data_IF_278175228171
#
_entry.id   IF_278175228171
#
_cell.length_a   1.000
_cell.length_b   1.000
_cell.length_c   1.000
_cell.angle_alpha   90.00
_cell.angle_beta   90.00
_cell.angle_gamma   90.00
#
_symmetry.space_group_name_H-M   'P 1'
#
loop_
_entity.id
_entity.type
_entity.pdbx_description
1 polymer ?
#
# COMPACT_ATOMS: atom_id res chain seq x y z
N UNK A 1 18.37 3.23 -10.55
CA UNK A 1 18.55 3.73 -8.91
C UNK A 1 17.81 2.80 -8.33
N UNK A 2 17.70 2.65 -6.95
CA UNK A 2 16.55 2.16 -6.06
C UNK A 2 15.51 3.58 -5.65
N UNK A 3 14.04 3.19 -5.75
CA UNK A 3 13.42 3.96 -5.59
C UNK A 3 13.74 4.26 -3.76
N UNK A 4 13.80 5.77 -3.27
CA UNK A 4 14.59 6.41 -2.13
C UNK A 4 13.29 5.56 -1.02
N UNK A 5 13.42 5.05 0.24
CA UNK A 5 12.49 4.88 1.07
C UNK A 5 12.32 6.18 1.85
N UNK A 6 10.57 6.21 1.90
CA UNK A 6 10.32 7.11 2.36
C UNK A 6 9.85 7.30 4.25
N UNK A 7 10.31 8.32 4.37
CA UNK A 7 10.48 8.34 6.29
C UNK A 7 9.41 7.61 6.64
N UNK A 8 9.07 6.57 7.84
CA UNK A 8 8.62 6.22 8.31
C UNK A 8 8.55 6.44 9.84
N UNK A 9 7.14 6.64 10.49
CA UNK A 9 7.64 5.98 12.09
C UNK A 9 6.77 5.09 12.36
N UNK A 10 7.63 4.58 13.90
CA UNK A 10 6.84 3.17 14.05
C UNK A 10 6.08 2.92 14.89
N UNK A 11 5.28 2.15 15.21
CA UNK A 11 4.43 1.81 16.32
C UNK A 11 3.97 -0.11 16.14
N UNK A 12 4.82 -0.50 16.53
CA UNK A 12 4.36 -1.87 15.79
C UNK A 12 3.40 -2.73 16.84
N UNK A 13 2.47 -3.28 16.60
CA UNK A 13 1.46 -3.64 17.01
C UNK A 13 1.90 -4.93 17.99
N UNK A 14 1.73 -5.62 19.44
CA UNK A 14 2.14 -6.04 20.06
C UNK A 14 1.29 -7.77 19.66
N UNK A 15 -0.12 -7.20 19.12
CA UNK A 15 -1.13 -8.88 19.45
C UNK A 15 -2.46 -8.83 18.00
N UNK A 16 -1.64 -8.13 16.98
CA UNK A 16 -2.70 -7.94 15.76
C UNK A 16 -1.68 -8.35 14.47
N UNK A 17 -1.14 -9.65 14.72
CA UNK A 17 -0.65 -9.98 13.70
C UNK A 17 -0.34 -11.18 13.79
N UNK A 18 0.20 -12.00 12.75
CA UNK A 18 0.76 -13.20 12.94
C UNK A 18 2.35 -13.08 12.43
N UNK A 19 2.94 -13.85 13.54
CA UNK A 19 4.69 -14.10 13.50
C UNK A 19 4.72 -15.18 12.86
N UNK A 20 5.32 -14.65 11.47
CA UNK A 20 5.17 -15.38 10.36
C UNK A 20 6.54 -15.32 9.61
N UNK A 21 7.68 -14.35 9.91
CA UNK A 21 9.00 -14.33 9.12
C UNK A 21 8.56 -14.52 8.08
N UNK A 22 7.82 -13.71 7.22
CA UNK A 22 7.87 -14.38 5.48
C UNK A 22 9.28 -13.44 5.16
N UNK A 23 9.82 -14.33 3.85
CA UNK A 23 10.95 -14.33 3.17
C UNK A 23 10.33 -13.24 2.38
N UNK A 24 11.55 -12.20 1.89
CA UNK A 24 10.84 -11.01 0.77
C UNK A 24 10.15 -11.79 -0.26
N UNK A 25 10.42 -12.91 -1.14
CA UNK A 25 9.82 -13.50 -2.63
C UNK A 25 8.54 -13.99 -2.09
N UNK A 26 8.30 -14.18 -0.58
CA UNK A 26 7.13 -14.50 -0.47
C UNK A 26 5.86 -13.41 -0.47
N UNK A 27 6.86 -12.14 -0.31
CA UNK A 27 5.57 -11.53 -0.75
C UNK A 27 5.10 -10.72 -1.83
N UNK A 28 4.24 -11.02 -2.78
CA UNK A 28 3.92 -10.69 -4.24
C UNK A 28 2.79 -9.90 -4.47
N UNK A 29 2.32 -9.12 -3.49
CA UNK A 29 1.31 -8.52 -3.79
C UNK A 29 1.21 -6.96 -2.80
N UNK A 30 0.58 -6.37 -3.28
CA UNK A 30 0.71 -4.78 -2.23
C UNK A 30 -1.03 -4.70 -2.50
N UNK A 31 -1.71 -4.32 -0.79
CA UNK A 31 -3.27 -4.27 -1.38
C UNK A 31 -3.70 -2.82 -0.63
N UNK A 32 -4.28 -2.20 -1.17
CA UNK A 32 -4.73 -0.41 -0.80
C UNK A 32 -5.98 -0.56 -0.31
N UNK A 33 -5.75 0.07 0.86
CA UNK A 33 -7.27 0.27 1.78
C UNK A 33 -7.86 1.37 2.02
N UNK A 34 -8.71 1.83 2.64
CA UNK A 34 -8.53 2.90 3.24
C UNK A 34 -9.40 2.79 4.55
N UNK A 35 -8.84 3.84 5.35
CA UNK A 35 -9.54 3.52 6.92
C UNK A 35 -10.82 3.83 6.89
N UNK A 36 -11.67 4.28 6.39
CA UNK A 36 -13.05 4.38 6.70
C UNK A 36 -14.05 5.02 8.03
N UNK A 37 -12.41 6.03 8.63
CA UNK A 37 -13.04 7.01 9.75
C UNK A 37 -11.70 7.84 9.80
N UNK A 38 -12.26 9.20 10.32
CA UNK A 38 -11.09 10.05 10.06
C UNK A 38 -10.27 10.07 11.56
N UNK A 39 -10.08 9.15 11.59
CA UNK A 39 -8.70 8.60 12.61
C UNK A 39 -7.65 9.14 11.47
N UNK A 40 -5.98 9.76 11.73
CA UNK A 40 -4.63 10.20 11.44
C UNK A 40 -4.05 8.22 11.28
N UNK A 41 -3.03 8.79 11.06
CA UNK A 41 -2.24 7.21 11.05
C UNK A 41 -1.93 7.03 12.31
N UNK A 42 -1.34 7.67 12.72
CA UNK A 42 -0.72 7.63 14.22
C UNK A 42 -1.88 6.87 15.13
N UNK A 43 -3.24 7.21 15.05
CA UNK A 43 -4.08 6.92 15.94
C UNK A 43 -4.48 5.65 15.75
N UNK A 44 -4.61 5.26 14.21
CA UNK A 44 -4.86 3.96 13.62
C UNK A 44 -3.51 2.79 14.34
N UNK A 45 -2.41 3.33 14.54
CA UNK A 45 -1.47 2.41 14.56
C UNK A 45 -1.76 2.53 16.53
N UNK A 46 -1.87 3.92 17.05
CA UNK A 46 -2.40 3.16 18.22
C UNK A 46 -3.69 2.20 18.69
N UNK A 47 -4.39 2.41 17.84
CA UNK A 47 -5.89 2.01 17.81
C UNK A 47 -5.76 0.01 17.43
N UNK A 48 -4.32 -0.36 17.13
CA UNK A 48 -3.98 -1.52 16.72
C UNK A 48 -2.58 -1.81 17.70
N UNK A 49 -2.40 -1.60 18.54
CA UNK A 49 -1.23 -1.59 19.38
C UNK A 49 -1.07 -2.61 20.40
N UNK A 50 -1.92 -2.70 21.52
CA UNK A 50 -2.37 -3.70 22.68
C UNK A 50 -3.28 -4.55 22.66
N UNK A 51 -4.52 -3.69 21.94
CA UNK A 51 -5.52 -4.73 22.40
C UNK A 51 -5.45 -5.16 20.87
N UNK A 52 -6.33 -6.68 21.22
CA UNK A 52 -6.84 -7.60 20.48
C UNK A 52 -7.80 -6.82 19.24
N UNK A 53 -8.05 -6.88 18.03
CA UNK A 53 -9.10 -6.55 17.25
C UNK A 53 -9.35 -6.90 16.23
N UNK A 54 -8.53 -8.26 16.04
CA UNK A 54 -8.90 -9.37 14.63
C UNK A 54 -8.30 -8.94 13.27
N UNK A 55 -7.73 -7.80 13.42
CA UNK A 55 -7.40 -7.05 11.94
C UNK A 55 -6.26 -6.22 12.17
N UNK A 56 -5.40 -5.59 10.97
CA UNK A 56 -4.01 -4.74 11.10
C UNK A 56 -3.67 -4.44 9.61
N UNK A 57 -3.19 -3.98 9.47
CA UNK A 57 -2.62 -3.71 8.22
C UNK A 57 -0.86 -3.23 8.69
N UNK A 58 0.26 -3.41 7.91
CA UNK A 58 1.17 -3.22 8.23
C UNK A 58 1.59 -1.44 7.34
N UNK A 59 0.57 -0.91 7.04
CA UNK A 59 1.00 0.85 7.01
C UNK A 59 -0.32 1.21 7.05
N UNK A 60 -0.42 2.51 7.46
CA UNK A 60 -1.04 3.79 7.87
C UNK A 60 -0.49 4.87 6.99
N UNK A 61 -0.98 5.75 5.72
CA UNK A 61 -0.87 6.67 5.82
C UNK A 61 -1.39 7.79 6.22
N UNK A 62 -1.18 9.00 7.15
CA UNK A 62 -2.27 9.85 7.38
C UNK A 62 -2.31 11.09 6.25
N UNK A 63 -3.00 11.94 7.11
CA UNK A 63 -3.64 13.03 6.23
C UNK A 63 -2.59 14.23 5.91
N UNK A 64 -1.67 14.70 6.13
CA UNK A 64 -0.28 15.35 5.79
C UNK A 64 0.71 14.54 5.55
N UNK A 65 0.45 13.17 4.95
CA UNK A 65 1.46 12.63 4.30
C UNK A 65 2.36 11.93 4.99
N UNK A 66 2.27 11.58 6.72
CA UNK A 66 3.04 10.80 7.32
C UNK A 66 2.98 9.69 7.54
N UNK A 67 3.40 8.55 7.22
CA UNK A 67 3.74 7.24 7.00
C UNK A 67 3.99 6.27 8.42
N UNK A 68 3.18 5.53 8.85
CA UNK A 68 3.10 4.75 10.22
C UNK A 68 2.97 3.45 9.38
N UNK A 69 4.15 2.49 10.04
CA UNK A 69 4.06 1.37 10.47
C UNK A 69 4.26 0.59 11.55
N UNK A 70 2.25 -0.19 11.35
CA UNK A 70 1.91 -1.30 12.42
C UNK A 70 2.13 -2.57 12.35
N UNK A 71 2.90 -3.43 11.82
CA UNK A 71 2.78 -4.03 11.46
C UNK A 71 4.59 -4.48 10.80
N UNK A 72 5.07 -5.53 11.01
CA UNK A 72 7.13 -5.50 10.93
C UNK A 72 6.21 -6.38 9.29
N UNK A 73 6.95 -6.01 7.58
CA UNK A 73 6.95 -6.70 6.37
C UNK A 73 6.90 -7.39 6.72
N UNK A 74 8.18 -8.58 7.55
CA UNK A 74 8.10 -10.49 7.45
C UNK A 74 7.18 -10.82 8.45
N UNK A 75 6.39 -9.60 9.09
CA UNK A 75 5.16 -10.43 9.50
C UNK A 75 3.88 -10.36 8.64
N UNK A 76 2.76 -11.01 9.16
CA UNK A 76 1.46 -10.91 8.51
C UNK A 76 0.23 -10.59 9.30
N UNK A 77 0.10 -9.31 8.42
CA UNK A 77 -0.96 -8.27 9.25
C UNK A 77 -2.40 -8.88 8.33
N UNK A 78 -3.26 -8.81 9.41
CA UNK A 78 -4.52 -9.37 8.68
C UNK A 78 -5.83 -8.11 8.28
N UNK A 79 -5.31 -7.76 7.29
CA UNK A 79 -6.19 -6.84 6.03
C UNK A 79 -7.13 -7.24 5.25
N UNK A 80 -6.76 -8.65 4.54
CA UNK A 80 -7.54 -9.34 3.17
C UNK A 80 -8.71 -10.49 3.50
N UNK A 81 -9.56 -9.61 5.04
CA UNK A 81 -10.18 -10.60 5.94
C UNK A 81 -11.46 -10.86 4.74
N UNK A 82 -12.12 -11.84 5.25
CA UNK A 82 -13.16 -11.94 4.29
C UNK A 82 -14.29 -12.95 4.80
N UNK A 83 -15.43 -12.56 4.98
CA UNK A 83 -16.33 -13.94 5.81
C UNK A 83 -17.22 -14.19 4.79
N UNK A 84 -16.76 -14.53 3.26
CA UNK A 84 -17.17 -15.21 2.37
C UNK A 84 -15.86 -15.39 1.23
N UNK A 85 -16.29 -16.06 0.45
CA UNK A 85 -14.91 -16.01 -0.63
C UNK A 85 -14.26 -14.94 -1.43
N UNK A 86 -12.93 -15.25 -1.38
CA UNK A 86 -11.98 -14.98 -2.19
C UNK A 86 -12.64 -14.21 -3.90
N UNK A 87 -12.23 -13.12 -4.29
CA UNK A 87 -12.52 -13.15 -5.84
C UNK A 87 -11.11 -13.05 -6.36
N UNK A 88 -10.14 -12.62 -5.90
CA UNK A 88 -8.44 -13.06 -6.23
C UNK A 88 -8.12 -14.53 -6.03
N UNK A 89 -7.74 -15.21 -7.01
CA UNK A 89 -6.94 -16.76 -7.19
C UNK A 89 -6.41 -16.47 -5.51
N UNK A 90 -5.01 -15.57 -6.08
CA UNK A 90 -4.07 -15.84 -5.10
C UNK A 90 -3.46 -15.09 -3.91
N UNK A 91 -4.18 -13.75 -3.89
CA UNK A 91 -3.86 -13.07 -3.08
C UNK A 91 -4.78 -12.85 -1.52
N UNK A 92 -3.59 -13.14 -0.33
CA UNK A 92 -3.89 -13.42 0.44
C UNK A 92 -3.04 -12.32 1.60
N UNK A 93 -3.67 -12.60 3.13
CA UNK A 93 -2.48 -11.82 3.73
C UNK A 93 -1.18 -12.54 4.00
N UNK A 94 -1.24 -13.73 4.04
CA UNK A 94 0.37 -13.98 3.93
C UNK A 94 1.36 -13.83 2.72
N UNK A 95 0.59 -13.47 1.82
CA UNK A 95 1.38 -13.23 0.86
C UNK A 95 1.26 -11.75 0.32
N UNK A 96 1.12 -11.04 1.04
CA UNK A 96 0.75 -9.55 0.47
C UNK A 96 1.02 -8.45 1.82
N UNK A 97 1.01 -6.97 1.19
CA UNK A 97 1.49 -5.91 2.14
C UNK A 97 0.38 -5.21 2.34
N UNK A 98 -0.25 -4.53 3.40
CA UNK A 98 -1.40 -4.03 3.60
C UNK A 98 -1.42 -2.68 3.59
N UNK A 99 -1.63 -1.69 3.40
CA UNK A 99 -1.75 0.06 3.27
C UNK A 99 -2.75 0.68 3.38
N UNK A 100 -3.13 0.92 4.65
CA UNK A 100 -4.44 1.35 4.76
C UNK A 100 -3.72 3.47 4.66
N UNK A 101 -4.58 3.92 3.58
CA UNK A 101 -4.68 5.55 3.72
C UNK A 101 -6.05 6.25 4.53
N UNK A 102 -5.88 6.95 5.12
CA UNK A 102 -6.71 8.11 5.74
C UNK A 102 -7.61 8.67 4.62
N UNK A 103 -8.82 8.97 5.59
CA UNK A 103 -9.10 9.82 4.67
C UNK A 103 -10.28 10.70 5.35
N UNK A 104 -10.73 12.10 4.52
CA UNK A 104 -11.31 12.93 5.38
C UNK A 104 -13.02 12.49 4.46
N UNK A 105 -13.93 13.06 4.84
CA UNK A 105 -15.16 14.01 4.36
C UNK A 105 -15.75 15.17 3.94
N UNK A 106 -15.88 15.17 2.48
CA UNK A 106 -16.54 16.32 2.16
C UNK A 106 -17.55 16.99 3.04
N UNK A 107 -17.74 17.77 2.57
CA UNK A 107 -19.61 18.93 2.86
C UNK A 107 -20.61 18.34 2.40
N UNK A 108 -20.62 17.24 1.36
CA UNK A 108 -22.18 16.30 1.33
C UNK A 108 -21.46 14.59 1.56
N UNK A 109 -20.60 14.50 2.48
CA UNK A 109 -20.03 13.46 3.14
C UNK A 109 -19.39 11.91 1.94
N UNK A 110 -18.97 12.70 1.35
CA UNK A 110 -18.06 11.45 0.83
C UNK A 110 -16.89 11.78 0.92
N UNK A 111 -15.64 10.27 1.02
CA UNK A 111 -14.70 10.37 1.58
C UNK A 111 -13.94 10.61 0.47
N UNK A 112 -12.33 11.06 0.76
CA UNK A 112 -12.05 11.58 0.26
C UNK A 112 -10.24 11.42 0.35
N UNK A 113 -8.99 11.31 -0.49
CA UNK A 113 -7.43 11.38 0.56
C UNK A 113 -7.30 13.18 0.14
N UNK A 114 -6.81 13.18 0.99
CA UNK A 114 -5.61 14.74 0.68
C UNK A 114 -4.94 14.52 0.24
N UNK A 115 -4.28 15.19 -0.96
CA UNK A 115 -3.30 15.42 -1.95
C UNK A 115 -1.62 14.77 -1.24
N UNK A 116 -2.14 15.05 0.01
CA UNK A 116 -0.57 14.88 1.07
C UNK A 116 -0.39 13.55 1.09
N UNK A 117 -1.78 12.63 1.35
CA UNK A 117 -1.84 11.51 1.52
C UNK A 117 -1.89 10.50 0.34
N UNK A 118 -2.40 11.35 -0.75
CA UNK A 118 -1.89 10.29 -2.13
C UNK A 118 -0.06 10.56 -2.68
N UNK A 119 0.19 11.63 -2.72
CA UNK A 119 1.58 11.83 -2.77
C UNK A 119 2.20 11.03 -2.04
N UNK A 120 2.15 10.72 -0.34
CA UNK A 120 2.87 10.10 0.39
C UNK A 120 2.60 8.19 0.06
N UNK A 121 1.35 7.98 -0.61
CA UNK A 121 0.78 6.33 -0.85
C UNK A 121 1.88 5.98 -2.26
N UNK A 122 1.55 6.91 -2.86
CA UNK A 122 2.40 7.46 -4.20
C UNK A 122 4.12 6.56 -4.24
N UNK A 123 4.53 7.22 -3.41
CA UNK A 123 5.86 7.06 -2.79
C UNK A 123 6.21 5.88 -1.46
N UNK A 124 5.09 5.31 -1.11
CA UNK A 124 5.26 4.10 -0.10
C UNK A 124 5.05 2.78 -0.95
N UNK A 125 4.08 3.06 -2.46
CA UNK A 125 3.80 1.75 -3.13
C UNK A 125 5.15 1.49 -4.30
N UNK A 126 5.50 2.75 -4.78
CA UNK A 126 6.55 3.05 -5.59
C UNK A 126 8.03 2.16 -5.03
N UNK A 127 7.83 2.49 -3.80
CA UNK A 127 9.39 1.84 -2.69
C UNK A 127 8.86 0.49 -2.66
N UNK A 128 7.91 0.00 -2.34
CA UNK A 128 7.69 -1.51 -1.89
C UNK A 128 7.45 -2.26 -3.25
N UNK A 129 7.23 -1.73 -4.31
CA UNK A 129 7.06 -2.15 -5.50
C UNK A 129 8.84 -2.72 -6.03
N UNK A 130 9.52 -1.36 -6.04
CA UNK A 130 10.75 -1.74 -6.22
C UNK A 130 11.23 -2.65 -5.50
N UNK A 131 11.33 -3.01 -3.74
CA UNK A 131 12.23 -3.35 -2.76
C UNK A 131 11.62 -4.89 -3.16
N UNK A 132 10.59 -4.95 -3.52
CA UNK A 132 9.83 -6.83 -3.65
C UNK A 132 9.84 -7.30 -4.91
N UNK A 133 10.00 -6.70 -5.67
CA UNK A 133 10.00 -6.54 -7.31
C UNK A 133 8.83 -7.06 -7.76
N UNK A 134 7.91 -5.95 -7.10
CA UNK A 134 6.41 -6.25 -7.39
C UNK A 134 5.65 -5.27 -8.63
N UNK A 135 5.37 -5.70 -9.72
CA UNK A 135 4.86 -4.67 -10.59
C UNK A 135 3.14 -4.16 -10.29
N UNK A 136 3.03 -4.00 -11.28
CA UNK A 136 2.16 -2.59 -11.13
C UNK A 136 0.51 -3.59 -11.03
N UNK A 137 0.63 -4.88 -11.75
CA UNK A 137 -0.80 -5.63 -12.11
C UNK A 137 -0.93 -5.97 -10.55
N UNK A 138 0.31 -6.55 -9.79
CA UNK A 138 0.13 -7.21 -8.25
C UNK A 138 -0.58 -5.89 -7.57
N UNK A 139 -0.43 -4.83 -7.44
CA UNK A 139 -0.59 -3.96 -6.86
C UNK A 139 -3.05 -3.88 -6.46
N UNK A 140 -3.18 -4.20 -5.75
CA UNK A 140 -4.51 -4.35 -6.02
C UNK A 140 -4.86 -3.98 -4.82
N UNK A 141 -6.52 -3.14 -5.07
CA UNK A 141 -7.54 -2.73 -4.08
C UNK A 141 -8.05 -4.40 -2.86
N UNK A 142 -8.74 -3.75 -1.85
CA UNK A 142 -9.10 -5.23 -0.99
C UNK A 142 -10.37 -5.05 -2.03
N UNK A 143 -10.84 -4.29 -2.67
CA UNK A 143 -12.19 -5.05 -3.95
C UNK A 143 -12.13 -6.16 -4.52
N UNK A 144 -10.46 -5.79 -5.13
CA UNK A 144 -10.12 -6.87 -6.04
C UNK A 144 -10.15 -8.15 -5.31
N UNK A 145 -9.62 -8.17 -4.51
CA UNK A 145 -9.28 -9.30 -3.64
C UNK A 145 -10.75 -10.16 -2.90
N UNK A 146 -11.50 -9.13 -2.57
CA UNK A 146 -12.51 -10.18 -1.62
C UNK A 146 -13.89 -9.49 -2.25
N UNK A 147 -13.90 -8.18 -2.69
CA UNK A 147 -15.02 -7.58 -3.43
C UNK A 147 -15.62 -6.96 -2.65
N UNK A 148 -14.96 -7.05 -1.38
CA UNK A 148 -15.87 -5.69 -0.29
C UNK A 148 -15.27 -4.46 -0.58
N UNK A 149 -16.42 -3.24 -0.39
CA UNK A 149 -16.19 -2.09 -0.69
C UNK A 149 -15.23 -1.18 0.29
N UNK A 150 -14.12 -1.60 -0.22
CA UNK A 150 -13.23 -1.02 0.72
C UNK A 150 -12.02 0.11 0.27
N UNK A 151 -11.73 1.20 -0.18
CA UNK A 151 -11.77 2.06 -0.44
C UNK A 151 -12.45 2.63 -1.47
N UNK A 152 -13.45 3.25 -0.88
CA UNK A 152 -14.66 3.55 -1.16
C UNK A 152 -14.12 5.04 -2.47
N UNK A 153 -13.38 5.71 -2.13
CA UNK A 153 -13.08 6.63 -3.38
C UNK A 153 -12.11 5.79 -4.44
N UNK A 154 -11.56 4.59 -3.92
CA UNK A 154 -11.19 3.71 -5.36
C UNK A 154 -11.92 3.10 -6.34
N UNK A 155 -13.55 2.48 -5.40
CA UNK A 155 -14.18 1.93 -6.71
C UNK A 155 -15.90 2.78 -6.84
N UNK A 156 -15.70 4.25 -6.80
CA UNK A 156 -16.73 5.06 -6.73
C UNK A 156 -16.56 5.25 -8.35
N UNK A 157 -17.65 5.58 -8.79
CA UNK A 157 -18.30 5.65 -10.43
C UNK A 157 -16.45 5.86 -11.25
N UNK A 158 -16.50 5.07 -11.75
CA UNK A 158 -15.37 4.94 -13.03
C UNK A 158 -13.91 4.41 -12.73
N UNK A 159 -13.80 4.07 -11.27
CA UNK A 159 -12.51 3.92 -10.55
C UNK A 159 -11.36 5.20 -11.00
N UNK A 160 -11.78 5.77 -11.40
CA UNK A 160 -10.65 7.09 -11.69
C UNK A 160 -9.29 7.60 -10.71
N UNK A 161 -9.66 7.66 -9.87
CA UNK A 161 -8.89 7.49 -8.36
C UNK A 161 -8.00 6.23 -8.53
N UNK A 162 -8.45 5.02 -8.72
CA UNK A 162 -7.92 4.02 -8.85
C UNK A 162 -6.92 4.03 -9.63
N UNK A 163 -7.80 4.62 -10.95
CA UNK A 163 -6.97 4.23 -12.07
C UNK A 163 -5.53 5.20 -12.29
N UNK A 164 -5.77 6.84 -11.69
CA UNK A 164 -4.52 7.84 -11.88
C UNK A 164 -3.39 6.94 -10.33
N UNK A 165 -3.87 6.81 -9.50
CA UNK A 165 -3.41 6.01 -8.57
C UNK A 165 -2.09 4.58 -9.49
N UNK A 166 -2.67 4.05 -9.91
CA UNK A 166 -1.85 3.16 -10.72
C UNK A 166 -0.84 3.46 -11.75
N UNK A 167 -0.99 4.93 -12.22
CA UNK A 167 -0.47 5.84 -13.10
C UNK A 167 0.29 6.19 -12.18
N UNK A 168 0.25 6.78 -11.44
CA UNK A 168 1.79 7.61 -10.33
C UNK A 168 2.23 6.82 -9.96
N UNK A 169 2.11 5.57 -9.04
CA UNK A 169 3.16 4.79 -8.60
C UNK A 169 3.95 4.24 -9.69
N UNK A 170 3.51 4.51 -11.34
CA UNK A 170 4.32 3.32 -12.33
C UNK A 170 5.55 4.83 -12.87
N UNK A 171 4.84 5.78 -12.77
CA UNK A 171 6.13 7.01 -13.35
C UNK A 171 6.54 7.35 -12.38
N UNK A 172 6.29 7.38 -10.84
CA UNK A 172 7.22 7.70 -9.47
C UNK A 172 8.24 6.92 -9.32
N UNK A 173 7.99 5.34 -9.76
CA UNK A 173 9.07 4.45 -9.83
C UNK A 173 10.10 4.87 -11.04
N UNK A 174 9.50 5.30 -12.30
CA UNK A 174 10.37 5.68 -13.43
C UNK A 174 11.26 6.78 -13.59
N UNK A 175 11.14 7.88 -12.81
CA UNK A 175 11.14 9.36 -12.57
C UNK A 175 12.79 9.00 -11.44
N UNK A 176 11.97 8.15 -10.51
CA UNK A 176 13.58 7.42 -9.12
C UNK A 176 14.18 7.31 -10.18
N UNK A 177 14.01 6.16 -11.02
CA UNK A 177 15.11 4.73 -11.53
C UNK A 177 15.98 6.04 -12.64
N UNK A 178 17.25 6.18 -12.69
CA UNK A 178 18.04 6.50 -13.66
C UNK A 178 18.30 5.87 -15.00
N UNK A 179 18.23 6.95 -16.14
CA UNK A 179 17.94 6.58 -17.30
C UNK A 179 19.38 5.80 -17.67
N UNK A 180 18.85 4.58 -18.24
CA UNK A 180 19.94 3.84 -18.54
C UNK A 180 20.69 4.78 -19.87
N UNK A 181 21.84 5.16 -19.71
CA UNK A 181 22.36 5.34 -20.67
C UNK A 181 22.90 4.14 -21.80
N UNK A 182 22.59 4.11 -22.53
CA UNK A 182 22.89 3.52 -23.40
C UNK A 182 24.07 3.55 -24.10
N UNK A 183 25.22 3.41 -23.85
CA UNK A 183 26.56 3.37 -24.11
C UNK A 183 26.68 2.79 -25.50
N UNK A 184 26.53 3.48 -26.60
CA UNK A 184 26.86 3.25 -28.23
C UNK A 184 27.60 1.85 -28.09
N UNK A 185 27.48 1.23 -28.90
CA UNK A 185 27.91 -0.28 -29.13
C UNK A 185 29.31 0.54 -30.15
N UNK A 186 30.59 -0.10 -29.43
CA UNK A 186 31.87 0.18 -30.63
C UNK A 186 31.58 -0.27 -31.64
N UNK A 187 31.52 0.74 -32.74
CA UNK A 187 31.63 0.58 -34.02
C UNK A 187 33.47 -0.31 -34.52
N UNK A 188 33.06 -1.34 -35.14
CA UNK A 188 34.31 -2.01 -35.45
C UNK A 188 35.52 -0.80 -36.44
N UNK A 189 36.25 -1.15 -36.32
CA UNK A 189 37.29 -0.24 -37.33
C UNK A 189 37.23 -1.21 -38.87
N UNK A 190 37.50 -0.60 -39.86
CA UNK A 190 37.53 -1.22 -41.17
C UNK A 190 38.78 -1.75 -41.56
#
# INVERSE_FOLDING_TARGET
MAVTKPEVHRLISKVNFSDSNRKPEQIKYLVKHYVGATGGAEANCKYFYDKFRGASSHFFVGHDGEIWQCVEENDTAWHCGTSGKYKHKECRNSNSIGVELCVKKDANGNWYYTEETKKAAVQLFAYLMDKYHIDADHVLRHYDVTGKNCGEPDVRKGNKEWSQFKQDIVEYGKEAAPEQTTTPEPTAPP
#
